data_IF_179056713154
#
_entry.id   IF_179056713154
#
_cell.length_a   1.000
_cell.length_b   1.000
_cell.length_c   1.000
_cell.angle_alpha   90.00
_cell.angle_beta   90.00
_cell.angle_gamma   90.00
#
_symmetry.space_group_name_H-M   'P 1'
#
loop_
_entity.id
_entity.type
_entity.pdbx_description
1 polymer ?
#
# COMPACT_ATOMS: atom_id res chain seq x y z
N UNK A 1 -15.48 28.94 -20.58
CA UNK A 1 -16.59 29.40 -21.57
C UNK A 1 -17.17 27.48 -21.75
N UNK A 2 -16.79 26.88 -22.52
CA UNK A 2 -17.74 25.61 -22.43
C UNK A 2 -18.22 24.81 -21.82
N UNK A 3 -17.26 24.70 -20.39
CA UNK A 3 -18.01 23.93 -19.34
C UNK A 3 -19.40 25.01 -18.86
N UNK A 4 -19.07 26.14 -18.46
CA UNK A 4 -20.04 27.12 -18.11
C UNK A 4 -21.43 26.48 -18.89
N UNK A 5 -21.33 26.47 -20.08
CA UNK A 5 -22.48 25.94 -20.93
C UNK A 5 -23.09 24.71 -20.65
N UNK A 6 -22.34 23.56 -20.49
CA UNK A 6 -22.28 22.04 -20.29
C UNK A 6 -23.21 22.69 -18.61
N UNK A 7 -22.84 23.10 -18.00
CA UNK A 7 -23.28 23.22 -16.14
C UNK A 7 -24.41 23.80 -16.30
N UNK A 8 -25.12 24.97 -17.34
CA UNK A 8 -25.92 25.61 -17.70
C UNK A 8 -27.19 24.68 -18.08
N UNK A 9 -26.34 24.00 -19.22
CA UNK A 9 -27.55 22.89 -19.93
C UNK A 9 -28.28 21.72 -18.94
N UNK A 10 -26.72 21.20 -18.49
CA UNK A 10 -27.18 20.33 -17.11
C UNK A 10 -28.28 20.70 -16.12
N UNK A 11 -27.68 21.60 -15.25
CA UNK A 11 -28.68 22.19 -14.42
C UNK A 11 -30.49 22.62 -14.62
N UNK A 12 -30.24 23.05 -15.84
CA UNK A 12 -31.82 23.27 -16.35
C UNK A 12 -32.35 21.85 -16.86
N UNK A 13 -31.84 20.79 -17.27
CA UNK A 13 -32.38 19.06 -17.53
C UNK A 13 -32.41 18.58 -16.28
N UNK A 14 -31.71 18.64 -14.96
CA UNK A 14 -32.01 18.53 -14.20
C UNK A 14 -33.35 19.15 -13.07
N UNK A 15 -34.34 20.46 -13.77
CA UNK A 15 -34.87 21.16 -12.58
C UNK A 15 -33.89 22.00 -11.88
N UNK A 16 -33.12 22.03 -11.54
CA UNK A 16 -32.23 23.01 -10.92
C UNK A 16 -32.26 24.85 -11.43
N UNK A 17 -32.49 25.56 -10.36
CA UNK A 17 -32.43 26.68 -10.85
C UNK A 17 -31.05 27.19 -11.37
N UNK A 18 -30.92 28.01 -12.41
CA UNK A 18 -30.03 28.38 -13.10
C UNK A 18 -28.44 28.58 -12.64
N UNK A 19 -28.00 27.74 -12.29
CA UNK A 19 -26.50 28.30 -11.33
C UNK A 19 -25.58 28.29 -12.58
N UNK A 20 -24.82 29.35 -11.99
CA UNK A 20 -23.27 29.30 -12.40
C UNK A 20 -22.34 28.23 -12.66
N UNK A 21 -21.37 27.56 -13.17
CA UNK A 21 -20.60 26.44 -12.51
C UNK A 21 -19.73 27.47 -11.38
N UNK A 22 -19.89 26.78 -10.08
CA UNK A 22 -19.82 26.73 -8.67
C UNK A 22 -18.00 26.96 -8.61
N UNK A 23 -17.34 27.02 -9.58
CA UNK A 23 -15.93 27.11 -9.59
C UNK A 23 -14.98 28.05 -10.42
N UNK A 24 -13.99 28.81 -10.66
CA UNK A 24 -13.20 29.35 -11.51
C UNK A 24 -12.98 28.60 -12.31
N UNK A 25 -12.47 29.18 -13.56
CA UNK A 25 -11.76 28.33 -14.72
C UNK A 25 -10.13 27.82 -13.97
N UNK A 26 -9.84 28.74 -13.46
CA UNK A 26 -8.75 27.82 -12.68
C UNK A 26 -9.27 26.36 -11.40
N UNK A 27 -10.08 26.52 -10.81
CA UNK A 27 -10.20 25.46 -10.10
C UNK A 27 -10.64 24.48 -10.94
N UNK A 28 -11.50 24.62 -12.03
CA UNK A 28 -12.26 23.65 -13.05
C UNK A 28 -10.59 22.86 -13.61
N UNK A 29 -9.32 23.60 -14.24
CA UNK A 29 -8.28 23.29 -14.67
C UNK A 29 -7.63 22.35 -13.69
N UNK A 30 -7.75 22.60 -12.40
CA UNK A 30 -7.01 22.16 -10.99
C UNK A 30 -7.83 20.81 -11.30
N UNK A 31 -9.08 20.65 -11.08
CA UNK A 31 -9.85 19.11 -10.93
C UNK A 31 -9.32 18.34 -12.38
N UNK A 32 -8.63 18.60 -13.35
CA UNK A 32 -7.93 17.82 -14.73
C UNK A 32 -6.94 17.81 -14.60
N UNK A 33 -6.34 18.17 -13.66
CA UNK A 33 -4.26 17.80 -13.82
C UNK A 33 -4.67 16.47 -13.00
N UNK A 34 -4.16 15.64 -13.83
CA UNK A 34 -3.66 14.53 -13.04
C UNK A 34 -3.10 13.78 -11.71
N UNK A 35 -1.80 15.06 -12.03
CA UNK A 35 -1.28 15.21 -10.82
C UNK A 35 -2.26 15.64 -9.12
N UNK A 36 -2.80 16.48 -9.53
CA UNK A 36 -3.89 17.03 -8.72
C UNK A 36 -4.38 15.81 -8.31
N UNK A 37 -5.12 15.17 -8.96
CA UNK A 37 -5.91 14.12 -8.90
C UNK A 37 -5.24 12.93 -7.92
N UNK A 38 -4.47 12.44 -8.56
CA UNK A 38 -3.28 11.46 -7.38
C UNK A 38 -3.21 12.16 -6.39
N UNK A 39 -2.62 13.36 -5.82
CA UNK A 39 -2.22 13.99 -4.66
C UNK A 39 -3.51 14.02 -3.89
N UNK A 40 -4.98 14.08 -4.84
CA UNK A 40 -6.08 14.53 -3.83
C UNK A 40 -7.02 13.11 -3.27
N UNK A 41 -6.67 11.83 -4.12
CA UNK A 41 -6.96 10.92 -3.55
C UNK A 41 -6.61 10.67 -2.24
N UNK A 42 -6.77 11.52 -1.40
CA UNK A 42 -5.76 10.94 0.17
C UNK A 42 -6.70 10.23 1.20
N UNK A 43 -6.88 8.96 0.82
CA UNK A 43 -7.14 7.94 1.45
C UNK A 43 -6.04 6.60 1.85
N UNK A 44 -6.69 6.16 2.35
CA UNK A 44 -5.55 5.00 2.83
C UNK A 44 -5.93 3.81 2.09
N UNK A 45 -4.86 2.91 1.24
CA UNK A 45 -4.44 2.48 0.06
C UNK A 45 -4.24 3.07 -0.56
N UNK A 46 -4.36 4.67 -1.09
CA UNK A 46 -4.07 5.37 -2.40
C UNK A 46 -2.82 5.53 -2.48
N UNK A 47 -2.84 6.46 -3.87
CA UNK A 47 -1.81 6.04 -4.68
C UNK A 47 -0.98 7.46 -4.56
N UNK A 48 -1.28 8.32 -3.44
CA UNK A 48 -0.57 9.75 -3.04
C UNK A 48 0.36 9.17 -2.53
N UNK A 49 1.54 10.28 -2.70
CA UNK A 49 2.79 9.87 -2.63
C UNK A 49 3.36 9.46 -0.70
N UNK A 50 2.44 10.05 -0.28
CA UNK A 50 2.40 9.90 1.70
C UNK A 50 1.91 8.32 1.81
N UNK A 51 0.68 8.46 1.19
CA UNK A 51 0.20 6.91 1.56
C UNK A 51 1.25 5.43 1.15
N UNK A 52 1.76 5.92 -0.02
CA UNK A 52 2.65 5.17 -1.08
C UNK A 52 3.90 4.76 -0.05
N UNK A 53 4.54 5.79 0.25
CA UNK A 53 5.64 6.05 1.71
C UNK A 53 5.24 4.89 2.68
N UNK A 54 4.39 5.39 3.23
CA UNK A 54 3.90 4.75 4.63
C UNK A 54 3.32 3.02 4.33
N UNK A 55 2.82 2.75 2.77
CA UNK A 55 2.78 1.54 2.80
C UNK A 55 4.03 1.03 2.04
N UNK A 56 4.96 1.14 1.23
CA UNK A 56 6.59 0.46 1.15
C UNK A 56 7.29 0.20 2.69
N UNK A 57 6.94 1.77 3.14
CA UNK A 57 7.83 1.48 4.64
C UNK A 57 7.15 -0.06 5.27
N UNK A 58 6.19 -0.10 5.73
CA UNK A 58 5.43 -1.66 6.50
C UNK A 58 5.73 -2.64 5.39
N UNK A 59 5.53 -2.38 3.88
CA UNK A 59 6.12 -3.73 3.60
C UNK A 59 7.45 -3.72 3.63
N UNK A 60 8.60 -3.17 3.69
CA UNK A 60 10.03 -3.56 4.13
C UNK A 60 9.92 -3.93 5.28
N UNK A 61 9.22 -3.14 6.16
CA UNK A 61 9.40 -4.17 7.69
C UNK A 61 8.85 -5.28 7.88
N UNK A 62 7.89 -5.64 7.19
CA UNK A 62 7.08 -7.34 7.15
C UNK A 62 8.15 -7.72 6.64
N UNK A 63 8.68 -7.63 5.26
CA UNK A 63 10.00 -8.60 4.91
C UNK A 63 10.91 -8.77 5.49
N UNK A 64 11.47 -7.63 6.50
CA UNK A 64 12.65 -7.62 7.39
C UNK A 64 12.13 -8.85 8.69
N UNK A 65 11.00 -8.54 9.28
CA UNK A 65 10.55 -9.54 9.94
C UNK A 65 10.84 -11.12 9.96
N UNK A 66 10.00 -10.98 8.51
CA UNK A 66 9.83 -12.66 7.87
C UNK A 66 11.75 -13.38 7.61
N UNK A 67 11.98 -12.22 7.20
CA UNK A 67 13.81 -12.90 6.86
C UNK A 67 13.95 -13.65 8.21
N UNK A 68 14.01 -12.52 9.34
CA UNK A 68 14.96 -12.71 10.37
C UNK A 68 13.95 -13.75 11.10
N UNK A 69 12.72 -14.18 11.16
CA UNK A 69 11.78 -15.10 11.49
C UNK A 69 11.85 -16.63 10.80
N UNK A 70 12.30 -16.71 9.36
CA UNK A 70 13.25 -17.69 8.60
C UNK A 70 14.78 -17.75 9.23
N UNK A 71 15.36 -17.19 9.49
CA UNK A 71 16.91 -17.25 9.74
C UNK A 71 16.87 -17.84 11.14
N UNK A 72 15.64 -17.92 12.10
CA UNK A 72 16.13 -17.90 13.40
C UNK A 72 14.98 -19.23 13.75
N UNK A 73 14.10 -19.80 12.55
CA UNK A 73 13.48 -21.26 12.28
C UNK A 73 14.46 -22.36 11.45
N UNK A 74 15.43 -22.03 10.51
CA UNK A 74 16.12 -22.51 10.05
C UNK A 74 17.29 -22.83 11.33
N UNK A 75 17.99 -22.18 11.82
CA UNK A 75 18.95 -22.50 12.85
C UNK A 75 18.73 -23.32 13.98
N UNK A 76 17.20 -22.96 14.38
CA UNK A 76 16.58 -23.76 15.37
C UNK A 76 16.70 -25.54 14.71
N UNK A 77 15.89 -25.62 13.48
CA UNK A 77 15.96 -26.68 12.87
C UNK A 77 17.17 -27.70 12.86
N UNK A 78 18.52 -26.92 12.27
CA UNK A 78 19.61 -26.90 12.10
C UNK A 78 20.41 -28.00 13.73
N UNK A 79 19.90 -27.08 14.75
CA UNK A 79 20.53 -27.36 15.95
C UNK A 79 20.00 -28.54 16.65
N UNK A 80 18.87 -28.90 16.26
CA UNK A 80 18.24 -29.99 16.65
C UNK A 80 18.91 -31.35 15.99
N UNK A 81 18.74 -30.97 14.63
CA UNK A 81 19.21 -32.16 13.81
C UNK A 81 20.86 -32.55 14.54
N UNK A 82 21.83 -31.43 14.90
CA UNK A 82 23.23 -31.51 15.16
C UNK A 82 22.99 -32.17 16.15
N UNK A 83 22.19 -31.90 17.27
CA UNK A 83 22.08 -32.44 18.64
C UNK A 83 21.60 -34.12 18.47
N UNK A 84 20.34 -34.55 17.57
CA UNK A 84 19.94 -35.41 17.52
C UNK A 84 21.10 -36.28 16.97
N UNK A 85 21.79 -36.13 15.90
CA UNK A 85 23.30 -36.91 15.66
C UNK A 85 24.07 -36.77 16.58
N UNK A 86 24.20 -36.33 17.02
CA UNK A 86 25.39 -36.23 18.54
C UNK A 86 24.72 -37.23 19.46
N UNK A 87 23.37 -37.25 20.19
CA UNK A 87 22.91 -38.42 20.88
C UNK A 87 22.88 -39.78 20.43
N UNK A 88 22.68 -39.99 18.98
CA UNK A 88 22.79 -40.96 18.51
C UNK A 88 24.22 -41.72 18.03
N UNK A 89 25.24 -40.83 18.21
CA UNK A 89 26.86 -40.80 18.05
C UNK A 89 26.82 -41.42 19.15
N UNK A 90 26.62 -40.77 20.09
CA UNK A 90 27.00 -41.28 21.69
C UNK A 90 25.99 -42.76 22.14
N UNK A 91 25.19 -42.89 21.85
CA UNK A 91 24.63 -44.12 22.02
C UNK A 91 25.25 -45.28 21.11
N UNK A 92 25.33 -45.19 20.11
CA UNK A 92 26.82 -46.20 19.31
C UNK A 92 28.01 -46.75 19.82
N UNK A 93 28.49 -45.59 20.42
CA UNK A 93 29.61 -45.61 21.02
C UNK A 93 29.73 -46.12 22.45
N UNK A 94 28.70 -46.38 23.47
CA UNK A 94 28.49 -46.83 24.62
C UNK A 94 27.98 -48.17 24.66
N UNK A 95 27.60 -48.34 22.95
CA UNK A 95 27.10 -49.97 22.98
C UNK A 95 28.32 -50.66 22.19
N UNK A 96 29.46 -50.58 22.34
CA UNK A 96 30.68 -51.24 21.91
C UNK A 96 31.47 -50.93 23.37
#
# INVERSE_FOLDING_TARGET
AQAQAIYRKAAAEMGLAAAELPMTEAEFRATLDPVAIVKNRATSGGPQPAEMDRMLGDARRRLEQQDDWIKERRAKIASALARLDTDFATLAKGAN
#
